data_IF_435845597030
#
_entry.id   IF_435845597030
#
_cell.length_a   1.000
_cell.length_b   1.000
_cell.length_c   1.000
_cell.angle_alpha   90.00
_cell.angle_beta   90.00
_cell.angle_gamma   90.00
#
_symmetry.space_group_name_H-M   'P 1'
#
loop_
_entity.id
_entity.type
_entity.pdbx_description
1 polymer ?
#
# COMPACT_ATOMS: atom_id res chain seq x y z
N UNK A 1 -16.68 -16.73 -7.31
CA UNK A 1 -17.20 -16.24 -5.83
C UNK A 1 -16.63 -16.86 -5.00
N UNK A 2 -16.97 -18.36 -4.65
CA UNK A 2 -16.39 -18.93 -3.22
C UNK A 2 -14.97 -19.10 -3.23
N UNK A 3 -14.04 -18.66 -4.28
CA UNK A 3 -12.44 -18.55 -4.26
C UNK A 3 -12.22 -17.57 -3.52
N UNK A 4 -12.78 -16.41 -4.23
CA UNK A 4 -12.74 -14.59 -3.38
C UNK A 4 -12.67 -14.78 -2.06
N UNK A 5 -13.86 -15.30 -1.57
CA UNK A 5 -14.59 -14.95 -0.44
C UNK A 5 -13.32 -16.17 0.88
N UNK A 6 -13.34 -17.38 -0.04
CA UNK A 6 -12.18 -18.38 0.89
C UNK A 6 -11.00 -17.05 1.01
N UNK A 7 -10.21 -16.60 -0.19
CA UNK A 7 -9.37 -15.88 0.25
C UNK A 7 -9.44 -14.64 1.02
N UNK A 8 -10.50 -13.65 1.05
CA UNK A 8 -10.73 -12.65 1.64
C UNK A 8 -10.77 -12.78 3.22
N UNK A 9 -11.61 -14.31 3.77
CA UNK A 9 -11.67 -14.92 5.36
C UNK A 9 -10.01 -15.70 5.71
N UNK A 10 -9.26 -16.18 4.43
CA UNK A 10 -8.24 -16.59 4.92
C UNK A 10 -7.43 -15.11 4.95
N UNK A 11 -7.10 -14.17 4.45
CA UNK A 11 -6.47 -13.21 4.55
C UNK A 11 -7.02 -12.29 5.80
N UNK A 12 -8.14 -11.81 6.06
CA UNK A 12 -8.67 -11.78 7.54
C UNK A 12 -8.33 -12.34 8.74
N UNK A 13 -7.91 -13.66 8.29
CA UNK A 13 -7.68 -14.21 10.30
C UNK A 13 -6.36 -13.94 9.37
N UNK A 14 -5.36 -14.31 8.89
CA UNK A 14 -4.34 -13.90 9.05
C UNK A 14 -3.53 -12.56 9.65
N UNK A 15 -4.11 -11.55 8.82
CA UNK A 15 -3.57 -10.05 8.69
C UNK A 15 -4.15 -9.47 10.49
N UNK A 16 -5.46 -10.23 11.24
CA UNK A 16 -5.81 -10.22 12.74
C UNK A 16 -4.93 -10.55 13.21
N UNK A 17 -4.26 -11.64 13.39
CA UNK A 17 -2.89 -12.67 13.69
C UNK A 17 -1.79 -11.87 13.84
N UNK A 18 -1.64 -10.09 12.90
CA UNK A 18 -0.72 -9.73 13.09
C UNK A 18 -0.81 -8.58 13.77
N UNK A 19 0.54 -8.07 14.58
CA UNK A 19 0.12 -7.00 15.13
C UNK A 19 0.78 -5.74 14.90
N UNK A 20 1.44 -5.58 13.83
CA UNK A 20 1.19 -4.88 12.67
C UNK A 20 1.21 -5.06 11.38
N UNK A 21 0.46 -5.00 10.04
CA UNK A 21 0.73 -5.10 9.17
C UNK A 21 1.59 -5.62 8.12
N UNK A 22 2.38 -7.09 7.88
CA UNK A 22 3.01 -7.71 7.26
C UNK A 22 3.09 -6.78 5.72
N UNK A 23 4.22 -6.06 5.12
CA UNK A 23 4.30 -5.15 4.10
C UNK A 23 4.40 -5.96 2.59
N UNK A 24 5.06 -7.41 3.17
CA UNK A 24 5.25 -8.53 2.15
C UNK A 24 3.61 -9.00 1.72
N UNK A 25 2.87 -9.21 1.89
CA UNK A 25 1.98 -9.39 1.47
C UNK A 25 1.55 -8.62 0.33
N UNK A 26 1.48 -7.14 0.70
CA UNK A 26 1.31 -6.38 -0.79
C UNK A 26 2.59 -6.49 -1.77
N UNK A 27 3.39 -6.46 -1.09
CA UNK A 27 5.20 -7.00 -2.18
C UNK A 27 4.48 -8.11 -3.19
N UNK A 28 4.07 -8.84 -2.30
CA UNK A 28 4.29 -10.48 -3.05
C UNK A 28 2.52 -10.72 -3.91
N UNK A 29 1.58 -9.63 -3.35
CA UNK A 29 0.08 -9.29 -4.35
C UNK A 29 1.12 -8.12 -5.79
N UNK A 30 1.77 -7.52 -5.80
CA UNK A 30 2.32 -6.32 -6.73
C UNK A 30 3.10 -7.60 -7.74
N UNK A 31 4.08 -8.46 -7.25
CA UNK A 31 4.64 -9.31 -8.05
C UNK A 31 3.61 -10.65 -9.19
N UNK A 32 2.86 -11.01 -8.41
CA UNK A 32 1.53 -11.52 -9.10
C UNK A 32 1.06 -10.94 -9.57
N UNK A 33 0.72 -9.63 -9.68
CA UNK A 33 0.19 -8.92 -10.62
C UNK A 33 1.31 -8.55 -12.01
N UNK A 34 2.39 -8.24 -11.71
CA UNK A 34 3.37 -7.62 -12.52
C UNK A 34 3.95 -9.25 -13.78
N UNK A 35 4.27 -10.06 -13.20
CA UNK A 35 4.39 -11.85 -13.66
C UNK A 35 2.96 -11.74 -14.64
N UNK A 36 1.47 -11.54 -14.23
CA UNK A 36 0.70 -11.86 -14.88
C UNK A 36 0.08 -10.59 -16.11
N UNK A 37 0.76 -9.55 -15.66
CA UNK A 37 -0.24 -8.33 -16.29
C UNK A 37 -0.35 -8.49 -18.09
N UNK A 38 1.34 -9.35 -18.64
CA UNK A 38 1.15 -9.42 -20.29
C UNK A 38 -0.18 -10.86 -20.89
N UNK A 39 -0.44 -11.70 -19.66
CA UNK A 39 -1.31 -12.93 -20.15
C UNK A 39 -2.41 -12.14 -19.60
N UNK A 40 -3.26 -11.44 -18.38
CA UNK A 40 -4.26 -10.97 -18.19
C UNK A 40 -4.99 -10.35 -19.03
N UNK A 41 -6.33 -10.06 -19.57
CA UNK A 41 -6.82 -8.90 -20.01
C UNK A 41 -6.84 -7.43 -19.23
N UNK A 42 -7.38 -7.00 -19.42
CA UNK A 42 -7.80 -5.40 -18.82
C UNK A 42 -8.75 -5.66 -18.07
N UNK A 43 -9.98 -6.42 -18.07
CA UNK A 43 -10.77 -6.57 -17.34
C UNK A 43 -10.65 -6.99 -16.22
N UNK A 44 -9.43 -8.51 -16.26
CA UNK A 44 -9.14 -9.47 -15.59
C UNK A 44 -7.80 -8.69 -14.04
N UNK A 45 -7.23 -7.85 -15.54
CA UNK A 45 -6.23 -6.92 -13.95
C UNK A 45 -6.91 -5.82 -13.63
N UNK A 46 -8.12 -5.55 -13.85
CA UNK A 46 -8.93 -4.55 -12.99
C UNK A 46 -9.85 -5.06 -12.12
N UNK A 47 -10.02 -6.13 -12.47
CA UNK A 47 -10.16 -7.53 -11.00
C UNK A 47 -9.63 -7.17 -10.27
N UNK A 48 -8.32 -8.04 -10.21
CA UNK A 48 -7.24 -8.17 -9.33
C UNK A 48 -6.88 -6.82 -8.50
N UNK A 49 -6.69 -5.97 -9.20
CA UNK A 49 -6.28 -4.44 -8.37
C UNK A 49 -7.12 -4.06 -7.52
N UNK A 50 -8.78 -4.33 -7.87
CA UNK A 50 -9.65 -4.03 -7.12
C UNK A 50 -10.20 -4.63 -5.54
N UNK A 51 -10.09 -6.24 -6.13
CA UNK A 51 -10.69 -7.23 -5.00
C UNK A 51 -9.61 -7.89 -4.38
N UNK A 52 -8.05 -7.76 -4.46
CA UNK A 52 -7.17 -8.48 -4.13
C UNK A 52 -6.28 -6.97 -3.43
N UNK A 53 -5.37 -6.51 -4.69
CA UNK A 53 -4.73 -5.54 -3.91
C UNK A 53 -5.44 -4.63 -3.11
N UNK A 54 -6.41 -4.08 -3.48
CA UNK A 54 -7.33 -3.03 -2.51
C UNK A 54 -7.73 -3.51 -1.71
N UNK A 55 -8.20 -5.08 -1.59
CA UNK A 55 -8.80 -5.68 -0.11
C UNK A 55 -7.88 -5.74 0.49
N UNK A 56 -6.23 -6.15 0.56
CA UNK A 56 -5.11 -6.42 1.28
C UNK A 56 -4.84 -4.66 1.53
N UNK A 57 -4.75 -4.03 0.81
CA UNK A 57 -4.41 -2.52 1.30
C UNK A 57 -5.30 -1.66 2.70
N UNK A 58 -6.76 -2.66 2.64
CA UNK A 58 -7.22 -1.84 3.63
C UNK A 58 -6.91 -2.20 4.85
N UNK A 59 -6.17 -3.51 5.21
CA UNK A 59 -5.23 -3.42 6.37
C UNK A 59 -4.44 -2.51 6.74
N UNK A 60 -3.92 -1.76 5.87
CA UNK A 60 -2.96 -0.93 6.35
C UNK A 60 -3.23 -0.22 7.44
N UNK A 61 -2.24 0.28 8.47
CA UNK A 61 -2.17 1.50 8.88
C UNK A 61 -2.72 2.65 8.53
N UNK A 62 -3.04 3.61 9.47
CA UNK A 62 -3.60 5.06 8.84
C UNK A 62 -2.89 5.94 8.16
N UNK A 63 -1.30 5.55 9.49
CA UNK A 63 -0.09 6.17 8.39
C UNK A 63 0.09 5.75 7.27
N UNK A 64 0.68 3.86 7.14
CA UNK A 64 0.97 3.63 5.48
C UNK A 64 0.29 3.85 4.56
N UNK A 65 -1.27 3.80 4.91
CA UNK A 65 -2.51 4.13 4.04
C UNK A 65 -2.09 5.61 3.55
N UNK A 66 -1.80 6.64 4.39
CA UNK A 66 -1.43 8.08 3.52
C UNK A 66 -0.23 7.68 2.79
N UNK A 67 0.62 6.99 2.81
CA UNK A 67 1.66 7.43 1.82
C UNK A 67 1.33 6.00 1.17
N UNK A 68 0.22 5.38 0.97
CA UNK A 68 0.40 4.19 -0.10
C UNK A 68 -1.14 5.50 -1.27
N UNK A 69 -2.04 6.22 -0.23
CA UNK A 69 -2.74 7.11 -1.55
C UNK A 69 -2.45 8.17 -2.01
N UNK A 70 -1.14 9.15 -1.47
CA UNK A 70 0.04 9.92 -1.44
C UNK A 70 0.63 8.65 -3.12
N UNK A 71 0.59 7.71 -3.36
CA UNK A 71 1.16 7.34 -4.33
C UNK A 71 2.57 7.27 -3.25
N UNK A 72 3.28 5.68 -3.09
CA UNK A 72 4.49 5.29 -2.99
C UNK A 72 5.51 5.72 -4.19
N UNK A 73 5.25 5.86 -5.25
CA UNK A 73 6.16 6.03 -6.09
C UNK A 73 6.27 7.52 -6.33
N UNK A 74 5.39 8.36 -6.15
CA UNK A 74 5.94 9.72 -5.88
C UNK A 74 6.59 10.01 -4.67
N UNK A 75 6.22 9.14 -3.94
CA UNK A 75 7.15 9.44 -2.29
C UNK A 75 8.80 9.15 -2.81
N UNK A 76 8.95 7.81 -3.56
CA UNK A 76 10.44 6.96 -3.58
C UNK A 76 10.98 7.61 -4.87
N UNK A 77 10.69 7.79 -5.88
CA UNK A 77 11.14 8.01 -7.15
C UNK A 77 11.14 9.61 -7.14
N UNK A 78 10.28 10.39 -6.98
CA UNK A 78 10.28 12.16 -7.40
C UNK A 78 10.43 12.80 -6.07
N UNK A 79 10.90 12.01 -4.45
CA UNK A 79 11.47 12.19 -3.53
C UNK A 79 10.52 13.71 -2.98
N UNK A 80 9.01 13.61 -3.53
CA UNK A 80 8.25 14.46 -2.64
C UNK A 80 8.03 14.40 -1.13
N UNK A 81 7.35 15.36 -0.26
CA UNK A 81 7.12 15.55 0.68
C UNK A 81 5.68 14.69 0.95
N UNK A 82 5.99 13.82 1.50
CA UNK A 82 4.55 13.29 2.27
C UNK A 82 3.37 14.04 2.73
N UNK A 83 2.09 14.09 1.90
CA UNK A 83 0.95 14.55 2.37
C UNK A 83 0.09 14.28 3.24
N UNK A 84 0.06 14.22 4.44
CA UNK A 84 -0.76 13.84 5.33
C UNK A 84 -2.43 14.33 5.20
N UNK A 85 -2.77 13.26 4.40
CA UNK A 85 -4.25 13.33 3.47
C UNK A 85 -4.87 11.85 3.50
N UNK A 86 -6.30 11.81 3.76
CA UNK A 86 -6.88 10.76 3.51
C UNK A 86 -7.62 10.33 2.00
N UNK A 87 -7.43 11.60 1.18
CA UNK A 87 -7.73 11.75 -0.01
C UNK A 87 -7.20 11.43 -1.04
N UNK A 88 -7.40 10.25 -2.40
CA UNK A 88 -6.85 10.02 -2.90
C UNK A 88 -6.54 11.21 -3.98
N UNK A 89 -4.57 10.92 -4.21
CA UNK A 89 -4.05 11.96 -5.10
C UNK A 89 -4.54 12.56 -6.27
N UNK A 90 -5.50 11.92 -7.00
CA UNK A 90 -5.72 11.79 -8.43
C UNK A 90 -7.93 11.30 -8.21
N UNK A 91 -7.96 11.50 -7.75
CA UNK A 91 -9.68 11.04 -7.19
C UNK A 91 -10.28 11.42 -6.28
N UNK A 92 -11.48 11.76 -6.29
CA UNK A 92 -12.69 12.08 -5.38
C UNK A 92 -12.83 10.93 -3.94
N UNK A 93 -11.82 10.21 -4.33
CA UNK A 93 -12.54 9.42 -3.18
C UNK A 93 -11.40 9.77 -2.22
N UNK A 94 -12.31 8.46 -0.75
CA UNK A 94 -10.90 8.30 0.63
C UNK A 94 -10.34 6.83 0.73
N UNK A 95 -9.89 6.73 1.53
CA UNK A 95 -9.34 5.75 2.04
C UNK A 95 -10.07 5.45 3.31
N UNK A 96 -10.13 6.01 3.94
CA UNK A 96 -10.96 6.34 5.40
C UNK A 96 -12.25 6.75 4.97
N UNK A 97 -13.23 6.18 6.45
CA UNK A 97 -13.06 5.06 6.98
C UNK A 97 -13.54 3.61 5.80
N UNK A 98 -12.87 2.70 6.76
CA UNK A 98 -12.82 1.48 5.82
C UNK A 98 -14.15 0.70 6.18
N UNK A 99 -14.85 0.10 5.15
CA UNK A 99 -16.31 0.10 5.53
C UNK A 99 -16.00 -1.62 5.07
N UNK A 100 -15.55 -2.42 6.38
CA UNK A 100 -15.11 -4.26 6.06
C UNK A 100 -16.85 -4.59 5.94
N UNK A 101 -17.58 -3.97 6.55
CA UNK A 101 -18.87 -5.11 6.45
C UNK A 101 -19.35 -4.50 5.23
N UNK A 102 -18.98 -3.97 4.10
CA UNK A 102 -19.63 -3.59 3.07
C UNK A 102 -19.42 -4.05 2.07
N UNK A 103 -20.06 -3.94 0.65
CA UNK A 103 -19.58 -4.58 -0.57
C UNK A 103 -19.40 -3.58 -1.24
N UNK A 104 -19.28 -2.57 -0.94
CA UNK A 104 -18.79 -1.21 -1.45
C UNK A 104 -17.42 -0.39 -0.75
N UNK A 105 -16.92 0.14 -2.05
CA UNK A 105 -15.38 1.08 -1.46
C UNK A 105 -13.83 0.49 -1.90
N UNK A 106 -13.17 0.55 -1.08
CA UNK A 106 -11.90 0.38 -1.67
C UNK A 106 -11.86 -1.27 -1.53
N UNK A 107 -11.35 -2.11 -2.08
CA UNK A 107 -11.37 -3.83 -2.23
C UNK A 107 -12.70 -4.23 -2.73
N UNK A 108 -13.41 -3.45 -2.85
CA UNK A 108 -14.56 -3.96 -3.89
C UNK A 108 -14.90 -2.58 -5.33
N UNK A 109 -15.69 -1.58 -5.00
CA UNK A 109 -16.02 -0.55 -6.23
C UNK A 109 -14.84 -0.11 -6.53
N UNK A 110 -13.51 0.14 -5.81
CA UNK A 110 -12.32 0.74 -6.27
C UNK A 110 -11.28 -0.04 -5.80
N UNK A 111 -10.19 -0.04 -6.41
CA UNK A 111 -8.45 -0.44 -6.11
C UNK A 111 -8.16 1.28 -5.63
N UNK A 112 -6.64 1.14 -4.81
CA UNK A 112 -6.02 2.22 -4.13
C UNK A 112 -6.18 3.56 -5.17
N UNK A 113 -6.64 3.41 -6.54
CA UNK A 113 -7.04 4.49 -7.40
C UNK A 113 -8.31 5.21 -7.89
N UNK A 114 -8.82 4.99 -6.89
CA UNK A 114 -10.30 6.09 -6.38
C UNK A 114 -11.07 6.55 -7.66
N UNK A 115 -11.58 5.10 -8.16
CA UNK A 115 -12.78 6.04 -9.27
C UNK A 115 -11.94 6.22 -10.62
N UNK A 116 -12.48 5.37 -11.43
CA UNK A 116 -12.67 5.27 -12.98
C UNK A 116 -11.96 6.85 -13.75
N UNK A 117 -10.61 6.77 -14.06
CA UNK A 117 -9.97 7.22 -15.20
C UNK A 117 -10.34 6.42 -16.09
N UNK A 118 -11.36 6.46 -17.11
CA UNK A 118 -11.26 5.71 -18.44
C UNK A 118 -10.12 5.89 -19.06
N UNK A 119 -8.76 4.80 -19.52
CA UNK A 119 -8.10 5.54 -20.64
C UNK A 119 -6.80 5.83 -20.30
N UNK A 120 -6.62 6.22 -19.11
CA UNK A 120 -5.17 6.29 -18.30
C UNK A 120 -5.02 5.23 -17.14
N UNK A 121 -4.62 4.31 -17.47
CA UNK A 121 -3.62 3.02 -17.07
C UNK A 121 -2.53 3.64 -17.46
N UNK A 122 -1.70 4.67 -16.85
CA UNK A 122 -0.01 4.81 -16.75
C UNK A 122 0.32 3.76 -16.82
N UNK A 123 0.60 2.98 -17.97
CA UNK A 123 1.43 1.77 -18.05
C UNK A 123 2.22 1.80 -16.56
N UNK A 124 1.71 0.86 -15.75
CA UNK A 124 2.51 0.31 -14.70
C UNK A 124 3.25 -0.87 -15.58
N UNK A 125 4.39 -0.62 -16.53
CA UNK A 125 5.07 -1.48 -16.88
C UNK A 125 5.90 -0.96 -15.60
N UNK A 126 6.65 -2.56 -15.12
CA UNK A 126 8.06 -2.82 -14.50
C UNK A 126 8.17 -2.56 -13.21
N UNK A 127 7.81 -1.06 -13.05
CA UNK A 127 8.86 -0.85 -11.79
C UNK A 127 8.01 0.10 -10.68
N UNK A 128 6.45 -0.90 -9.95
CA UNK A 128 5.81 -1.32 -8.62
C UNK A 128 6.58 -1.72 -7.73
N UNK A 129 6.49 -2.83 -8.14
CA UNK A 129 7.91 -3.98 -7.25
C UNK A 129 8.79 -3.12 -6.66
N UNK A 130 9.32 -2.76 -7.52
CA UNK A 130 10.81 -2.06 -7.02
C UNK A 130 10.60 -0.67 -6.63
N UNK A 131 9.39 0.03 -5.99
CA UNK A 131 8.64 1.05 -5.50
C UNK A 131 8.54 0.37 -4.08
N UNK A 132 7.49 -0.72 -3.99
CA UNK A 132 7.52 -1.04 -2.84
C UNK A 132 8.96 -1.10 -2.15
N UNK A 133 9.55 -2.42 -2.82
CA UNK A 133 10.69 -3.01 -2.47
C UNK A 133 11.17 -1.75 -1.87
N UNK A 134 11.66 -0.74 -2.49
CA UNK A 134 12.22 0.80 -2.04
C UNK A 134 11.42 1.07 -0.40
N UNK A 135 10.25 1.17 -0.92
CA UNK A 135 9.42 1.86 0.43
C UNK A 135 9.84 0.63 1.46
N UNK A 136 9.52 -0.26 1.46
CA UNK A 136 9.82 -1.46 2.63
C UNK A 136 11.04 -0.72 3.13
N UNK A 137 12.30 -1.16 2.72
CA UNK A 137 13.51 -1.14 2.80
C UNK A 137 13.61 0.42 3.41
N UNK A 138 13.35 1.50 2.91
CA UNK A 138 13.32 3.03 3.65
C UNK A 138 12.71 2.45 5.07
N UNK A 139 11.64 1.90 5.43
CA UNK A 139 11.58 2.00 6.47
C UNK A 139 11.77 0.97 7.53
N UNK A 140 12.16 -0.02 6.88
CA UNK A 140 13.17 -1.24 7.74
C UNK A 140 14.55 0.11 8.34
N UNK A 141 15.07 0.25 7.21
CA UNK A 141 16.19 1.58 7.60
C UNK A 141 15.97 2.32 8.97
N UNK A 142 14.89 2.66 8.97
CA UNK A 142 14.50 3.88 9.49
C UNK A 142 13.78 3.24 11.25
N UNK A 143 14.13 2.47 10.92
CA UNK A 143 13.40 0.98 12.44
C UNK A 143 14.64 0.99 13.17
N UNK A 144 15.67 0.47 12.03
CA UNK A 144 16.93 0.27 12.66
C UNK A 144 17.49 1.16 13.50
N UNK A 145 17.63 2.45 12.58
CA UNK A 145 18.38 3.57 13.27
C UNK A 145 17.34 3.87 14.50
N UNK A 146 16.11 3.74 14.74
CA UNK A 146 15.39 3.81 16.26
C UNK A 146 15.60 3.05 17.11
N UNK A 147 15.82 1.79 16.65
CA UNK A 147 16.15 0.48 17.44
C UNK A 147 17.27 0.58 18.07
N UNK A 148 18.80 1.24 17.34
CA UNK A 148 20.02 1.43 18.01
C UNK A 148 20.38 2.77 18.46
N UNK A 149 19.63 3.34 18.79
CA UNK A 149 20.15 4.86 19.46
C UNK A 149 21.41 5.57 19.92
N UNK A 150 22.54 4.39 20.09
CA UNK A 150 23.52 4.83 20.83
C UNK A 150 25.20 4.55 19.89
N UNK A 151 24.66 5.93 19.21
CA UNK A 151 26.33 6.62 19.15
C UNK A 151 26.32 7.55 20.77
N UNK A 152 26.59 8.14 21.92
CA UNK A 152 26.87 9.05 22.91
C UNK A 152 27.78 9.57 21.87
N UNK A 153 26.81 11.34 21.66
CA UNK A 153 27.27 12.47 21.70
C UNK A 153 27.84 12.92 22.68
N UNK A 154 28.82 12.93 22.80
CA UNK A 154 29.06 13.79 24.54
C UNK A 154 29.04 15.54 24.17
N UNK A 155 27.92 15.63 24.21
CA UNK A 155 28.06 17.65 24.56
C UNK A 155 27.93 17.74 25.77
N UNK A 156 28.82 18.28 26.03
CA UNK A 156 29.17 18.59 27.63
C UNK A 156 28.43 19.69 27.46
N UNK A 157 26.97 19.38 28.27
CA UNK A 157 26.19 20.92 28.83
C UNK A 157 27.03 21.50 29.74
N UNK A 158 27.98 22.28 29.51
CA UNK A 158 28.54 23.49 30.59
C UNK A 158 27.40 24.37 31.32
N UNK A 159 27.06 24.20 32.05
CA UNK A 159 25.92 25.15 32.79
C UNK A 159 27.01 26.06 33.71
N UNK A 160 27.11 27.30 33.35
CA UNK A 160 27.82 28.32 33.93
C UNK A 160 26.92 28.52 34.30
#
# INVERSE_FOLDING_TARGET
METLNRFREQFTEKSRNEIIFNPQHLLKTFEIYQDQFDNWDRNQRDLFWRQVIGFIEGFLSAADAQEFEYRIYYLVQDNEPLRYSFNFRFSEGQFYPVAFNSCAGLGFDYGPEGVRVWGRHTAVGGDFVSVVTKFISSKNTELEKLMWPNQPQLTHCVIL
#
